data_IF_983023347619
#
_entry.id   IF_983023347619
#
_cell.length_a   1.000
_cell.length_b   1.000
_cell.length_c   1.000
_cell.angle_alpha   90.00
_cell.angle_beta   90.00
_cell.angle_gamma   90.00
#
_symmetry.space_group_name_H-M   'P 1'
#
loop_
_entity.id
_entity.type
_entity.pdbx_description
1 polymer ?
#
# COMPACT_ATOMS: atom_id res chain seq x y z
N UNK A 1 111.49 -31.02 -31.62
CA UNK A 1 110.45 -30.20 -32.38
C UNK A 1 109.34 -30.97 -32.98
N UNK A 2 109.66 -31.74 -33.35
CA UNK A 2 108.21 -32.39 -34.60
C UNK A 2 107.40 -33.17 -33.22
N UNK A 3 108.02 -33.72 -32.77
CA UNK A 3 106.60 -34.57 -32.01
C UNK A 3 105.74 -33.56 -31.15
N UNK A 4 106.23 -31.97 -30.68
CA UNK A 4 105.36 -31.09 -30.05
C UNK A 4 103.97 -31.18 -30.97
N UNK A 5 104.42 -30.85 -32.46
CA UNK A 5 103.49 -30.63 -32.83
C UNK A 5 101.86 -31.24 -33.83
N UNK A 6 103.00 -32.79 -33.50
CA UNK A 6 101.78 -33.75 -33.81
C UNK A 6 100.50 -33.99 -32.53
N UNK A 7 101.06 -34.05 -31.57
CA UNK A 7 100.70 -34.29 -30.09
C UNK A 7 99.58 -32.78 -30.33
N UNK A 8 100.01 -31.97 -30.46
CA UNK A 8 98.86 -30.35 -30.11
C UNK A 8 97.72 -30.17 -31.86
N UNK A 9 98.30 -31.18 -32.62
CA UNK A 9 97.56 -31.29 -33.88
C UNK A 9 96.27 -32.52 -32.97
N UNK A 10 96.98 -33.55 -32.42
CA UNK A 10 95.88 -34.45 -32.10
C UNK A 10 94.99 -33.84 -31.41
N UNK A 11 95.56 -33.12 -30.14
CA UNK A 11 94.85 -33.33 -29.00
C UNK A 11 93.37 -31.96 -29.72
N UNK A 12 94.10 -31.00 -30.67
CA UNK A 12 93.00 -29.99 -31.48
C UNK A 12 91.93 -30.68 -32.34
N UNK A 13 92.51 -31.94 -32.90
CA UNK A 13 91.64 -33.14 -33.55
C UNK A 13 90.50 -33.74 -32.34
N UNK A 14 90.78 -34.20 -31.31
CA UNK A 14 89.92 -34.64 -30.29
C UNK A 14 89.14 -33.38 -29.27
N UNK A 15 89.46 -32.51 -29.71
CA UNK A 15 88.95 -31.26 -29.31
C UNK A 15 87.76 -30.88 -30.29
N UNK A 16 88.65 -30.80 -31.57
CA UNK A 16 87.13 -30.41 -32.52
C UNK A 16 86.14 -31.72 -32.58
N UNK A 17 86.38 -32.95 -32.42
CA UNK A 17 85.37 -34.19 -32.37
C UNK A 17 84.93 -34.24 -31.62
N UNK A 18 85.29 -33.55 -30.05
CA UNK A 18 84.60 -33.65 -28.94
C UNK A 18 83.22 -32.32 -28.85
N UNK A 19 83.63 -31.48 -29.82
CA UNK A 19 82.32 -30.64 -30.19
C UNK A 19 81.52 -30.76 -31.17
N UNK A 20 80.66 -32.08 -30.62
CA UNK A 20 79.28 -32.19 -31.06
C UNK A 20 78.32 -30.96 -30.88
N UNK A 21 78.67 -30.63 -32.47
CA UNK A 21 78.17 -29.50 -33.02
C UNK A 21 77.04 -29.59 -33.91
N UNK A 22 75.89 -29.69 -33.82
CA UNK A 22 74.88 -30.21 -34.50
C UNK A 22 73.64 -28.76 -35.30
N UNK A 23 74.16 -27.66 -36.42
CA UNK A 23 73.48 -26.99 -36.78
C UNK A 23 71.72 -26.96 -36.52
N UNK A 24 71.79 -28.09 -36.40
CA UNK A 24 70.05 -28.16 -36.29
C UNK A 24 69.54 -28.22 -35.09
N UNK A 25 70.85 -28.38 -34.18
CA UNK A 25 70.00 -28.53 -32.62
C UNK A 25 69.91 -26.95 -31.84
N UNK A 26 71.53 -26.18 -32.90
CA UNK A 26 71.55 -24.49 -32.55
C UNK A 26 70.30 -23.58 -32.74
N UNK A 27 69.93 -24.45 -34.09
CA UNK A 27 68.41 -23.57 -34.34
C UNK A 27 67.42 -24.22 -33.71
N UNK A 28 67.18 -25.02 -32.91
CA UNK A 28 66.26 -25.75 -32.05
C UNK A 28 66.58 -24.95 -30.75
N UNK A 29 67.45 -24.74 -30.51
CA UNK A 29 67.87 -23.79 -29.60
C UNK A 29 67.44 -22.50 -29.70
N UNK A 30 67.99 -21.70 -30.83
CA UNK A 30 67.74 -20.45 -30.80
C UNK A 30 66.43 -20.25 -30.81
N UNK A 31 65.38 -21.15 -31.98
CA UNK A 31 63.95 -20.47 -31.98
C UNK A 31 63.02 -21.14 -30.32
N UNK A 32 63.77 -21.82 -29.58
CA UNK A 32 63.10 -22.15 -28.03
C UNK A 32 63.69 -20.97 -27.10
N UNK A 33 64.51 -20.45 -27.66
CA UNK A 33 64.91 -18.97 -26.55
C UNK A 33 64.49 -17.66 -27.49
N UNK A 34 64.44 -17.72 -28.75
CA UNK A 34 63.58 -16.66 -29.23
C UNK A 34 61.85 -16.84 -28.46
N UNK A 35 61.21 -18.00 -28.59
CA UNK A 35 60.08 -18.23 -27.72
C UNK A 35 59.66 -17.52 -26.44
N UNK A 36 61.07 -18.16 -25.28
CA UNK A 36 60.54 -17.83 -24.38
C UNK A 36 61.43 -16.58 -24.47
N UNK A 37 61.45 -15.48 -25.25
CA UNK A 37 61.98 -14.19 -24.81
C UNK A 37 60.75 -13.66 -25.21
N UNK A 38 59.90 -13.91 -25.94
CA UNK A 38 58.40 -13.17 -26.75
C UNK A 38 57.60 -13.82 -25.24
N UNK A 39 57.26 -15.03 -24.62
CA UNK A 39 56.66 -14.76 -23.56
C UNK A 39 57.04 -13.95 -22.37
N UNK A 40 58.70 -14.67 -21.57
CA UNK A 40 59.25 -13.15 -21.01
C UNK A 40 58.50 -11.96 -20.98
N UNK A 41 58.62 -10.80 -22.20
CA UNK A 41 57.99 -9.78 -23.16
C UNK A 41 56.37 -9.86 -23.11
N UNK A 42 56.17 -10.60 -22.77
CA UNK A 42 54.27 -10.03 -22.51
C UNK A 42 54.05 -10.68 -21.22
N UNK A 43 54.41 -11.94 -20.83
CA UNK A 43 53.82 -12.45 -19.45
C UNK A 43 54.87 -12.36 -17.72
N UNK A 44 56.02 -12.10 -18.37
CA UNK A 44 56.54 -11.45 -16.55
C UNK A 44 58.15 -12.34 -16.62
N UNK A 45 59.21 -11.37 -16.32
CA UNK A 45 60.54 -11.51 -16.76
C UNK A 45 61.15 -13.21 -16.11
N UNK A 46 60.69 -13.59 -15.28
CA UNK A 46 61.10 -14.39 -14.93
C UNK A 46 59.77 -16.10 -15.31
N UNK A 47 59.98 -17.12 -15.48
CA UNK A 47 59.47 -18.06 -15.86
C UNK A 47 58.74 -18.48 -14.84
N UNK A 48 58.86 -17.98 -13.53
CA UNK A 48 57.77 -18.15 -11.95
C UNK A 48 57.29 -16.97 -12.44
N UNK A 49 57.00 -15.73 -13.26
CA UNK A 49 56.25 -14.54 -13.15
C UNK A 49 55.64 -15.26 -14.15
N UNK A 50 55.53 -15.86 -15.24
CA UNK A 50 55.13 -16.43 -16.09
C UNK A 50 53.99 -17.32 -15.89
N UNK A 51 54.44 -18.32 -14.77
CA UNK A 51 53.57 -19.27 -14.25
C UNK A 51 52.43 -18.45 -13.27
N UNK A 52 52.60 -18.10 -12.38
CA UNK A 52 52.03 -16.71 -11.57
C UNK A 52 50.96 -16.26 -12.35
N UNK A 53 51.45 -15.62 -13.50
CA UNK A 53 50.14 -15.20 -14.39
C UNK A 53 49.28 -16.08 -15.44
N UNK A 54 49.84 -17.16 -15.40
CA UNK A 54 49.32 -18.10 -16.00
C UNK A 54 47.92 -18.73 -14.93
N UNK A 55 48.35 -18.92 -13.88
CA UNK A 55 47.49 -19.12 -12.84
C UNK A 55 46.74 -18.30 -12.58
N UNK A 56 46.95 -16.90 -12.66
CA UNK A 56 45.85 -15.94 -12.12
C UNK A 56 45.17 -15.27 -13.47
N UNK A 57 45.41 -15.75 -14.71
CA UNK A 57 44.45 -15.80 -15.92
C UNK A 57 43.50 -16.96 -15.57
N UNK A 58 43.88 -17.97 -15.64
CA UNK A 58 42.67 -19.58 -14.95
C UNK A 58 41.88 -19.04 -14.12
N UNK A 59 42.19 -18.62 -12.86
CA UNK A 59 41.37 -18.00 -12.07
C UNK A 59 40.47 -17.07 -12.09
N UNK A 60 40.78 -16.10 -12.90
CA UNK A 60 39.93 -14.76 -12.87
C UNK A 60 38.82 -15.52 -14.34
N UNK A 61 39.66 -16.94 -15.40
CA UNK A 61 38.50 -17.20 -16.38
C UNK A 61 37.65 -18.25 -15.92
N UNK A 62 38.12 -19.05 -14.77
CA UNK A 62 36.63 -19.59 -13.58
C UNK A 62 36.32 -18.91 -13.19
N UNK A 63 36.60 -17.57 -12.50
CA UNK A 63 35.40 -17.00 -12.42
C UNK A 63 34.78 -16.53 -13.16
N UNK A 64 34.33 -16.08 -14.33
CA UNK A 64 34.08 -15.21 -15.32
C UNK A 64 32.89 -16.65 -16.07
N UNK A 65 33.19 -17.60 -15.96
CA UNK A 65 32.60 -19.13 -16.55
C UNK A 65 31.32 -19.50 -15.55
N UNK A 66 31.63 -19.38 -14.14
CA UNK A 66 31.04 -19.17 -13.34
C UNK A 66 29.52 -18.28 -12.46
N UNK A 67 30.45 -16.86 -12.87
CA UNK A 67 29.32 -16.07 -12.87
C UNK A 67 28.27 -16.02 -14.09
N UNK A 68 28.81 -16.50 -15.34
CA UNK A 68 27.79 -16.79 -16.45
C UNK A 68 27.27 -17.89 -16.16
N UNK A 69 27.47 -18.71 -15.90
CA UNK A 69 26.52 -19.67 -15.01
C UNK A 69 25.35 -19.43 -13.89
N UNK A 70 25.71 -18.65 -12.87
CA UNK A 70 25.14 -17.93 -12.30
C UNK A 70 24.07 -17.16 -12.93
N UNK A 71 24.16 -16.19 -13.57
CA UNK A 71 23.63 -15.38 -14.20
C UNK A 71 22.27 -15.76 -15.17
N UNK A 72 22.83 -16.99 -15.78
CA UNK A 72 21.97 -18.50 -16.75
C UNK A 72 20.95 -18.43 -15.75
N UNK A 73 21.29 -19.18 -14.25
CA UNK A 73 20.22 -19.39 -13.05
C UNK A 73 19.72 -18.49 -12.60
N UNK A 74 19.95 -17.42 -12.31
CA UNK A 74 19.44 -16.61 -11.43
C UNK A 74 18.19 -15.83 -12.64
N UNK A 75 19.08 -15.20 -14.03
CA UNK A 75 17.57 -15.05 -14.66
C UNK A 75 16.49 -16.14 -15.43
N UNK A 76 16.91 -17.45 -15.19
CA UNK A 76 15.66 -18.51 -14.69
C UNK A 76 14.79 -18.25 -14.06
N UNK A 77 15.56 -18.43 -12.55
CA UNK A 77 14.80 -18.45 -11.07
C UNK A 77 14.16 -16.89 -11.18
N UNK A 78 14.79 -16.03 -11.41
CA UNK A 78 13.61 -14.40 -11.64
C UNK A 78 12.57 -14.48 -13.10
N UNK A 79 12.60 -15.09 -13.69
CA UNK A 79 11.43 -15.59 -14.74
C UNK A 79 10.37 -16.62 -14.43
N UNK A 80 10.57 -17.50 -13.12
CA UNK A 80 10.17 -18.22 -13.05
C UNK A 80 9.04 -17.66 -11.93
N UNK A 81 10.02 -16.70 -10.87
CA UNK A 81 9.62 -16.02 -9.73
C UNK A 81 8.22 -14.96 -10.34
N UNK A 82 8.88 -14.24 -11.00
CA UNK A 82 7.79 -13.11 -11.95
C UNK A 82 6.39 -13.83 -12.48
N UNK A 83 6.97 -14.80 -12.76
CA UNK A 83 5.29 -15.64 -13.54
C UNK A 83 4.51 -16.74 -12.34
N UNK A 84 4.84 -16.83 -11.56
CA UNK A 84 3.98 -17.16 -10.11
C UNK A 84 3.58 -15.69 -9.47
N UNK A 85 4.67 -14.79 -9.47
CA UNK A 85 3.90 -13.44 -8.41
C UNK A 85 2.75 -13.07 -9.73
N UNK A 86 2.95 -13.06 -10.56
CA UNK A 86 1.65 -12.48 -11.86
C UNK A 86 0.60 -13.41 -12.14
N UNK A 87 0.48 -14.51 -11.31
CA UNK A 87 -0.67 -15.29 -11.28
C UNK A 87 -1.27 -15.34 -9.78
N UNK A 88 -0.68 -15.11 -9.18
CA UNK A 88 -1.20 -14.71 -7.41
C UNK A 88 -1.64 -13.20 -7.70
N UNK A 89 -1.20 -11.97 -8.45
CA UNK A 89 -1.41 -10.67 -8.60
C UNK A 89 -2.86 -10.93 -8.97
N UNK A 90 -2.85 -11.50 -10.24
CA UNK A 90 -4.37 -11.91 -10.96
C UNK A 90 -5.27 -12.31 -10.09
N UNK A 91 -4.70 -13.26 -9.35
CA UNK A 91 -5.82 -13.79 -8.12
C UNK A 91 -6.55 -12.72 -7.44
N UNK A 92 -5.81 -11.92 -6.59
CA UNK A 92 -5.97 -11.16 -6.03
C UNK A 92 -7.09 -10.36 -6.51
N UNK A 93 -6.46 -9.60 -7.70
CA UNK A 93 -7.11 -8.64 -8.94
C UNK A 93 -8.85 -9.02 -8.98
N UNK A 94 -8.90 -10.63 -8.96
CA UNK A 94 -10.55 -10.84 -9.32
C UNK A 94 -11.16 -10.72 -8.18
N UNK A 95 -10.77 -11.15 -7.03
CA UNK A 95 -10.85 -11.49 -5.50
C UNK A 95 -11.38 -10.16 -5.01
N UNK A 96 -10.37 -8.99 -5.51
CA UNK A 96 -10.73 -7.45 -5.02
C UNK A 96 -11.66 -6.96 -6.45
N UNK A 97 -11.89 -7.24 -7.44
CA UNK A 97 -13.42 -6.78 -8.25
C UNK A 97 -14.46 -7.65 -7.94
N UNK A 98 -14.55 -8.81 -7.21
CA UNK A 98 -15.37 -9.30 -6.81
C UNK A 98 -15.56 -8.94 -5.43
N UNK A 99 -15.44 -8.80 -4.59
CA UNK A 99 -15.38 -8.01 -3.17
C UNK A 99 -15.59 -6.56 -3.65
N UNK A 100 -15.40 -5.84 -4.54
CA UNK A 100 -15.99 -4.55 -4.71
C UNK A 100 -17.28 -4.52 -5.21
N UNK A 101 -17.57 -5.51 -6.01
CA UNK A 101 -19.25 -5.10 -6.70
C UNK A 101 -20.45 -5.78 -5.08
N UNK A 102 -19.49 -6.65 -4.25
CA UNK A 102 -20.44 -6.67 -3.13
C UNK A 102 -20.38 -5.68 -2.02
N UNK A 103 -19.39 -4.76 -1.97
CA UNK A 103 -19.22 -3.52 -1.33
C UNK A 103 -19.97 -2.52 -1.94
N UNK A 104 -19.80 -2.10 -3.16
CA UNK A 104 -21.24 -1.38 -4.25
C UNK A 104 -22.61 -1.46 -3.56
N UNK A 105 -22.88 -3.11 -3.75
CA UNK A 105 -24.36 -3.03 -3.60
C UNK A 105 -24.78 -2.62 -2.19
N UNK A 106 -23.70 -3.44 -1.40
CA UNK A 106 -24.00 -2.84 0.18
C UNK A 106 -24.15 -1.33 0.48
N UNK A 107 -22.98 -0.45 -0.06
CA UNK A 107 -22.69 0.76 0.06
C UNK A 107 -24.05 1.33 -0.38
N UNK A 108 -24.64 1.48 -2.00
CA UNK A 108 -25.74 1.70 -1.82
C UNK A 108 -27.44 1.53 -1.67
N UNK A 109 -27.39 0.61 -1.26
CA UNK A 109 -28.32 0.01 0.01
C UNK A 109 -28.33 0.69 1.42
N UNK A 110 -27.57 0.75 1.94
CA UNK A 110 -27.25 1.88 3.08
C UNK A 110 -27.59 3.38 2.59
N UNK A 111 -26.55 4.11 1.48
CA UNK A 111 -27.22 5.07 0.84
C UNK A 111 -28.85 5.36 0.70
N UNK A 112 -29.28 4.24 -0.08
CA UNK A 112 -30.50 4.32 0.06
C UNK A 112 -31.43 4.48 1.34
N UNK A 113 -31.29 4.08 2.66
CA UNK A 113 -31.80 3.97 3.41
C UNK A 113 -31.65 5.41 3.89
N UNK A 114 -30.52 6.33 4.13
CA UNK A 114 -30.53 7.83 4.10
C UNK A 114 -30.91 8.50 3.29
N UNK A 115 -32.19 7.88 2.48
CA UNK A 115 -32.93 8.62 1.53
C UNK A 115 -31.61 9.61 0.36
N UNK A 116 -30.69 8.98 0.28
CA UNK A 116 -29.71 9.00 -0.70
C UNK A 116 -29.74 8.19 -1.71
N UNK A 117 -30.88 7.78 -2.59
CA UNK A 117 -31.78 7.18 -3.91
C UNK A 117 -30.50 7.02 -4.94
N UNK A 118 -30.12 8.73 -5.44
CA UNK A 118 -29.86 9.11 -6.78
C UNK A 118 -27.72 9.28 -6.71
N UNK A 119 -27.18 8.88 -5.40
CA UNK A 119 -26.09 8.62 -5.17
C UNK A 119 -25.20 7.18 -6.03
N UNK A 120 -24.23 7.35 -6.49
CA UNK A 120 -23.59 6.07 -7.39
C UNK A 120 -22.32 5.51 -6.86
N UNK A 121 -21.83 4.65 -6.37
CA UNK A 121 -20.97 4.29 -5.71
C UNK A 121 -20.41 3.39 -6.66
N UNK A 122 -18.86 3.44 -7.31
CA UNK A 122 -18.33 2.59 -8.11
C UNK A 122 -16.62 2.44 -7.33
N UNK A 123 -16.31 1.32 -7.48
CA UNK A 123 -14.65 1.07 -7.61
C UNK A 123 -13.72 0.92 -9.20
N UNK A 124 -12.80 2.30 -9.16
CA UNK A 124 -12.03 2.20 -10.01
C UNK A 124 -11.09 1.02 -9.98
N UNK A 125 -10.60 0.26 -10.84
CA UNK A 125 -9.24 -0.46 -10.81
C UNK A 125 -8.18 -0.18 -12.40
N UNK A 126 -6.97 0.73 -11.80
CA UNK A 126 -6.23 0.67 -12.50
C UNK A 126 -4.71 0.48 -12.57
N UNK A 127 -4.19 -0.29 -13.66
CA UNK A 127 -2.80 -1.00 -13.35
C UNK A 127 -2.04 -0.26 -13.05
N UNK A 128 -0.99 -0.90 -12.03
CA UNK A 128 0.15 -0.30 -11.20
C UNK A 128 1.27 0.47 -12.19
N UNK A 129 1.80 1.27 -11.91
CA UNK A 129 2.70 2.63 -13.08
C UNK A 129 3.89 1.27 -13.09
N UNK A 130 4.98 1.05 -14.27
CA UNK A 130 6.26 0.90 -13.98
C UNK A 130 6.75 -0.48 -14.77
N UNK A 131 7.76 -0.92 -15.26
CA UNK A 131 7.97 -1.89 -15.96
C UNK A 131 7.50 -3.43 -15.37
N UNK A 132 7.26 -4.16 -14.27
CA UNK A 132 6.75 -4.77 -13.76
C UNK A 132 5.28 -4.77 -13.69
N UNK A 133 4.76 -3.80 -13.36
CA UNK A 133 3.08 -3.56 -13.42
C UNK A 133 2.54 -4.13 -12.36
N UNK A 134 3.28 -4.44 -11.05
CA UNK A 134 2.98 -4.65 -9.95
C UNK A 134 3.85 -4.33 -8.79
N UNK A 135 3.50 -4.75 -7.48
CA UNK A 135 4.35 -4.61 -6.49
C UNK A 135 3.82 -5.24 -5.13
N UNK A 136 4.57 -5.17 -3.60
CA UNK A 136 4.55 -5.64 -2.66
C UNK A 136 2.41 -5.70 -2.78
N UNK A 137 1.96 -4.82 -2.64
CA UNK A 137 0.59 -4.97 -2.77
C UNK A 137 -0.44 -5.24 -3.52
N UNK A 138 0.13 -6.22 -5.25
CA UNK A 138 -0.25 -6.62 -5.98
C UNK A 138 -0.51 -5.73 -7.64
N UNK A 139 -1.05 -6.42 -8.16
CA UNK A 139 -1.02 -5.06 -9.57
C UNK A 139 -2.32 -4.29 -9.95
N UNK A 140 -3.21 -4.32 -8.60
CA UNK A 140 -4.68 -2.92 -8.56
C UNK A 140 -4.23 -1.50 -8.18
N UNK A 141 -3.88 -0.69 -8.88
CA UNK A 141 -4.08 1.07 -7.76
C UNK A 141 -5.75 1.18 -8.01
N UNK A 142 -6.31 0.91 -6.53
CA UNK A 142 -7.84 1.12 -6.56
C UNK A 142 -8.35 2.34 -6.10
N UNK A 143 -9.10 2.87 -6.53
CA UNK A 143 -9.71 4.45 -6.32
C UNK A 143 -11.41 3.76 -5.84
N UNK A 144 -11.72 4.55 -4.98
CA UNK A 144 -13.11 4.73 -4.70
C UNK A 144 -14.05 5.81 -5.15
N UNK A 145 -14.72 5.78 -6.28
CA UNK A 145 -15.55 7.11 -7.19
C UNK A 145 -16.93 6.95 -6.46
N UNK A 146 -17.54 8.21 -6.59
CA UNK A 146 -18.95 8.50 -6.36
C UNK A 146 -19.51 9.76 -7.17
N UNK A 147 -20.93 9.31 -7.30
CA UNK A 147 -21.55 10.42 -7.86
C UNK A 147 -22.69 11.15 -7.05
N UNK A 148 -22.89 12.02 -6.40
CA UNK A 148 -24.08 12.34 -5.54
C UNK A 148 -25.39 12.22 -6.81
N UNK A 149 -25.77 12.66 -7.77
CA UNK A 149 -26.30 13.16 -8.42
C UNK A 149 -26.70 12.48 -10.03
N UNK A 150 -27.98 11.95 -10.29
CA UNK A 150 -27.82 11.19 -11.94
C UNK A 150 -27.02 12.29 -13.06
N UNK A 151 -26.41 11.74 -13.52
CA UNK A 151 -25.87 12.57 -14.52
C UNK A 151 -24.61 13.13 -14.46
N UNK A 152 -24.06 13.39 -13.11
CA UNK A 152 -22.45 13.60 -12.77
C UNK A 152 -21.29 12.42 -13.20
N UNK A 153 -20.84 13.37 -13.31
CA UNK A 153 -19.45 12.09 -13.56
C UNK A 153 -19.42 12.04 -12.37
N UNK A 154 -18.59 10.41 -12.10
CA UNK A 154 -18.21 9.51 -10.99
C UNK A 154 -16.26 10.61 -10.31
N UNK A 155 -16.49 11.07 -9.51
CA UNK A 155 -15.29 11.39 -8.84
C UNK A 155 -14.79 10.74 -7.40
N UNK A 156 -13.55 11.20 -7.24
CA UNK A 156 -13.11 10.45 -5.67
C UNK A 156 -14.31 10.89 -4.57
N UNK A 157 -14.33 10.37 -3.80
CA UNK A 157 -15.16 10.33 -2.94
C UNK A 157 -14.81 11.84 -1.93
N UNK A 158 -13.72 12.21 -1.65
CA UNK A 158 -13.05 13.93 -1.11
C UNK A 158 -13.89 14.57 -2.02
N UNK A 159 -14.26 14.23 -3.34
CA UNK A 159 -14.73 15.90 -4.29
C UNK A 159 -15.79 15.73 -4.34
N UNK A 160 -17.45 15.08 -3.60
CA UNK A 160 -17.95 14.67 -4.24
C UNK A 160 -19.40 15.74 -3.61
N UNK A 161 -18.77 15.67 -2.29
CA UNK A 161 -20.35 16.25 -1.13
C UNK A 161 -19.95 17.58 -0.51
N UNK A 162 -21.36 18.35 -0.44
CA UNK A 162 -20.93 19.10 0.76
C UNK A 162 -21.06 18.22 2.28
N UNK A 163 -20.87 19.06 2.90
CA UNK A 163 -20.37 18.64 4.15
C UNK A 163 -21.73 17.94 4.75
N UNK A 164 -22.79 17.90 5.08
CA UNK A 164 -23.86 16.85 5.49
C UNK A 164 -23.97 16.05 4.20
N UNK A 165 -23.96 16.12 3.16
CA UNK A 165 -23.92 14.78 2.14
C UNK A 165 -22.72 13.65 2.50
N UNK A 166 -21.37 14.44 2.62
CA UNK A 166 -19.78 13.34 2.83
C UNK A 166 -20.36 12.74 4.08
N UNK A 167 -21.03 13.21 5.81
CA UNK A 167 -21.36 12.99 6.63
C UNK A 167 -22.11 11.50 6.54
N UNK A 168 -23.30 11.78 5.80
CA UNK A 168 -24.01 10.67 5.45
C UNK A 168 -23.57 9.61 4.60
N UNK A 169 -22.39 9.96 3.61
CA UNK A 169 -21.81 9.48 3.07
C UNK A 169 -20.63 7.74 4.06
N UNK A 170 -20.14 9.15 5.12
CA UNK A 170 -19.12 8.32 5.82
C UNK A 170 -19.75 7.48 6.58
N UNK A 171 -21.41 7.80 7.37
CA UNK A 171 -21.96 7.06 8.27
C UNK A 171 -22.53 5.41 7.02
N UNK A 172 -22.88 5.62 6.15
CA UNK A 172 -22.94 4.51 4.84
C UNK A 172 -21.84 3.65 4.73
N UNK A 173 -20.70 4.28 4.73
CA UNK A 173 -19.27 3.23 4.66
C UNK A 173 -19.18 2.75 5.96
N UNK A 174 -19.22 3.69 6.80
CA UNK A 174 -18.55 3.17 8.49
C UNK A 174 -20.10 2.00 8.88
N UNK A 175 -20.76 1.54 8.61
CA UNK A 175 -22.25 0.64 9.10
C UNK A 175 -22.20 -0.41 8.04
N UNK A 176 -21.30 -0.26 6.55
CA UNK A 176 -20.80 -1.29 5.87
C UNK A 176 -19.79 -1.83 6.51
N UNK A 177 -18.78 -1.40 7.09
CA UNK A 177 -16.74 -1.54 7.34
C UNK A 177 -17.08 -2.27 9.21
N UNK A 178 -17.91 -1.80 10.32
CA UNK A 178 -18.27 -1.69 11.36
C UNK A 178 -17.46 -2.93 11.75
N UNK A 179 -18.08 -4.19 11.09
CA UNK A 179 -16.83 -5.17 11.48
C UNK A 179 -15.44 -5.93 11.47
N UNK A 180 -14.46 -4.84 10.67
CA UNK A 180 -13.67 -4.88 10.18
C UNK A 180 -12.58 -3.41 10.26
N UNK A 181 -13.52 -2.59 11.12
CA UNK A 181 -12.77 -1.22 11.69
C UNK A 181 -12.56 -1.03 12.96
N UNK A 182 -11.52 -0.88 12.83
CA UNK A 182 -10.46 -0.93 14.54
C UNK A 182 -10.80 0.67 14.92
N UNK A 183 -11.79 1.16 14.48
CA UNK A 183 -11.74 2.97 15.03
C UNK A 183 -12.80 3.17 16.08
N UNK A 184 -12.14 3.34 17.30
CA UNK A 184 -13.03 3.37 18.88
C UNK A 184 -13.97 3.88 18.75
N UNK A 185 -13.82 5.15 18.07
CA UNK A 185 -14.25 6.48 18.39
C UNK A 185 -14.60 7.10 17.10
N UNK A 186 -15.88 7.78 16.78
CA UNK A 186 -16.19 8.39 15.55
C UNK A 186 -17.06 9.76 15.81
N UNK A 187 -16.58 10.92 15.24
CA UNK A 187 -17.46 11.83 15.65
C UNK A 187 -17.99 12.18 14.30
N UNK A 188 -19.19 12.70 14.31
CA UNK A 188 -20.26 13.46 13.28
C UNK A 188 -20.48 14.97 13.26
N UNK A 189 -20.18 15.80 12.87
CA UNK A 189 -20.79 17.06 12.29
C UNK A 189 -21.85 17.28 11.39
N UNK A 190 -22.66 18.27 11.28
CA UNK A 190 -23.69 18.58 10.19
C UNK A 190 -24.05 17.28 9.57
N UNK A 191 -24.32 15.95 9.94
CA UNK A 191 -25.02 14.62 9.51
C UNK A 191 -26.46 15.06 9.07
N UNK A 192 -26.84 15.81 9.62
CA UNK A 192 -28.46 16.05 10.03
C UNK A 192 -28.78 17.41 9.20
N UNK A 193 -27.50 18.09 8.17
CA UNK A 193 -27.97 18.68 7.08
C UNK A 193 -28.57 18.87 6.25
N UNK A 194 -29.71 19.37 5.97
CA UNK A 194 -30.49 19.02 4.73
C UNK A 194 -31.56 17.76 4.79
N UNK A 195 -31.63 17.37 5.93
CA UNK A 195 -32.34 15.79 6.50
C UNK A 195 -33.59 16.63 7.45
N UNK A 196 -34.70 15.94 7.33
CA UNK A 196 -35.99 16.20 7.89
C UNK A 196 -36.84 14.65 8.13
N UNK A 197 -37.28 14.91 9.36
CA UNK A 197 -38.84 14.05 9.23
C UNK A 197 -38.27 12.77 9.39
N UNK A 198 -38.22 11.44 8.39
CA UNK A 198 -38.37 9.90 8.36
C UNK A 198 -37.08 9.46 8.01
N UNK A 199 -36.04 11.15 7.47
CA UNK A 199 -34.65 10.56 6.72
C UNK A 199 -33.79 10.56 8.17
N UNK A 200 -33.93 11.73 9.25
CA UNK A 200 -33.53 11.83 10.22
C UNK A 200 -33.53 10.51 11.27
N UNK A 201 -34.49 10.04 11.25
CA UNK A 201 -35.02 8.89 11.93
C UNK A 201 -34.06 7.66 11.52
N UNK A 202 -33.75 7.48 10.29
CA UNK A 202 -32.87 6.62 9.50
C UNK A 202 -31.59 6.72 10.09
N UNK A 203 -31.07 8.11 10.09
CA UNK A 203 -29.61 8.71 10.57
C UNK A 203 -29.65 7.91 11.66
N UNK A 204 -30.33 8.25 12.64
CA UNK A 204 -30.45 8.22 14.16
C UNK A 204 -30.75 6.48 14.15
N UNK A 205 -31.13 5.64 13.30
CA UNK A 205 -31.37 4.33 13.71
C UNK A 205 -29.76 3.62 13.54
N UNK A 206 -28.99 3.88 12.78
CA UNK A 206 -27.69 4.18 11.74
C UNK A 206 -26.46 4.16 12.65
N UNK A 207 -26.70 5.48 13.55
CA UNK A 207 -25.75 5.93 14.09
C UNK A 207 -25.93 5.06 15.53
N UNK A 208 -27.30 4.66 15.93
CA UNK A 208 -27.67 4.03 16.76
C UNK A 208 -26.96 2.01 17.03
N UNK A 209 -26.93 1.59 15.93
CA UNK A 209 -26.30 0.65 15.49
C UNK A 209 -24.72 0.84 15.34
N UNK A 210 -24.25 1.95 14.58
CA UNK A 210 -22.36 1.70 15.20
C UNK A 210 -22.39 1.96 16.45
N UNK A 211 -22.86 2.52 17.31
CA UNK A 211 -22.93 2.95 18.39
C UNK A 211 -22.75 1.47 19.58
N UNK A 212 -22.71 0.22 18.90
CA UNK A 212 -22.86 -1.10 19.52
C UNK A 212 -20.99 -1.64 18.67
N UNK A 213 -20.32 -1.05 18.31
CA UNK A 213 -19.20 -1.45 18.02
C UNK A 213 -17.93 -0.35 18.35
N UNK A 214 -18.32 0.99 17.98
CA UNK A 214 -17.49 2.15 18.61
C UNK A 214 -18.09 3.21 19.29
N UNK A 215 -17.68 4.30 20.03
CA UNK A 215 -18.11 5.17 20.36
C UNK A 215 -18.58 6.33 19.66
N UNK A 216 -19.65 6.56 19.23
CA UNK A 216 -20.37 7.70 18.32
C UNK A 216 -20.75 9.31 19.22
N UNK A 217 -19.95 10.12 18.59
CA UNK A 217 -20.18 11.47 18.96
C UNK A 217 -20.83 12.46 18.01
N UNK A 218 -22.36 13.25 17.64
CA UNK A 218 -22.98 13.48 16.99
C UNK A 218 -23.21 14.79 17.50
N UNK A 219 -22.95 15.76 16.81
CA UNK A 219 -23.48 17.29 16.68
C UNK A 219 -24.48 17.37 15.96
N UNK A 220 -26.19 17.73 16.17
CA UNK A 220 -27.16 17.68 16.06
C UNK A 220 -27.96 18.96 16.60
N UNK A 221 -28.73 19.05 15.74
CA UNK A 221 -30.01 20.13 15.49
C UNK A 221 -31.35 19.85 15.59
N UNK A 222 -31.17 18.05 15.54
CA UNK A 222 -32.85 17.39 14.93
C UNK A 222 -33.04 16.68 16.02
N UNK A 223 -34.50 16.88 17.11
CA UNK A 223 -34.80 15.87 17.83
C UNK A 223 -34.94 14.37 17.84
N UNK A 224 -35.13 13.83 16.17
CA UNK A 224 -35.12 12.48 15.97
C UNK A 224 -33.58 11.84 16.26
N UNK A 225 -32.56 12.81 15.94
CA UNK A 225 -31.29 12.06 16.21
C UNK A 225 -30.68 12.20 17.60
N UNK A 226 -30.97 13.23 18.53
CA UNK A 226 -30.84 13.63 19.92
C UNK A 226 -31.75 12.47 20.76
N UNK A 227 -32.74 12.20 20.50
CA UNK A 227 -34.06 11.39 21.09
C UNK A 227 -32.97 9.81 21.46
N UNK A 228 -32.24 9.42 20.39
CA UNK A 228 -31.45 8.07 19.98
C UNK A 228 -30.04 7.85 20.61
N UNK A 229 -30.09 9.12 21.21
CA UNK A 229 -28.75 9.34 22.02
C UNK A 229 -28.69 8.27 22.96
N UNK A 230 -27.62 7.55 23.79
CA UNK A 230 -27.66 7.38 25.01
C UNK A 230 -27.11 8.22 26.20
N UNK A 231 -26.15 9.11 25.79
CA UNK A 231 -25.70 10.32 26.48
C UNK A 231 -26.49 11.55 25.34
N UNK A 232 -26.96 12.36 26.69
CA UNK A 232 -27.27 13.74 25.46
C UNK A 232 -26.61 14.90 26.60
N UNK A 233 -25.87 15.75 25.99
CA UNK A 233 -25.44 17.07 26.08
C UNK A 233 -25.30 17.97 25.89
N UNK A 234 -26.37 19.30 26.36
CA UNK A 234 -26.75 20.96 25.89
C UNK A 234 -25.47 21.25 25.61
N UNK A 235 -25.70 22.38 24.57
CA UNK A 235 -24.36 23.44 24.18
C UNK A 235 -24.59 24.49 24.40
N UNK A 236 -24.58 25.41 25.58
CA UNK A 236 -25.28 27.02 25.66
C UNK A 236 -23.98 27.79 25.73
N UNK A 237 -24.42 28.82 24.77
CA UNK A 237 -23.46 30.10 24.98
C UNK A 237 -23.70 31.51 25.58
N UNK A 238 -23.01 31.49 26.56
CA UNK A 238 -23.53 32.75 27.74
C UNK A 238 -22.34 34.00 27.04
N UNK A 239 -23.19 35.48 27.23
CA UNK A 239 -22.18 36.52 27.28
C UNK A 239 -22.14 37.03 28.64
N UNK A 240 -20.69 37.06 28.91
CA UNK A 240 -20.32 37.61 30.45
C UNK A 240 -19.15 38.53 30.22
N UNK A 241 -19.12 39.86 30.77
CA UNK A 241 -19.03 41.21 30.74
C UNK A 241 -18.08 41.22 29.53
N UNK A 242 -19.03 40.71 28.14
CA UNK A 242 -18.51 41.22 26.81
C UNK A 242 -17.36 39.96 26.35
N UNK A 243 -17.36 39.08 26.76
CA UNK A 243 -17.06 37.83 26.46
C UNK A 243 -18.27 36.47 26.67
N UNK A 244 -17.73 35.91 25.05
CA UNK A 244 -18.69 34.34 25.50
C UNK A 244 -17.96 33.54 25.54
N UNK A 245 -18.92 32.72 26.62
CA UNK A 245 -18.56 31.29 27.09
C UNK A 245 -19.35 30.70 26.85
N UNK A 246 -18.68 28.97 26.47
CA UNK A 246 -19.35 27.82 25.97
C UNK A 246 -19.49 27.07 27.11
N UNK A 247 -20.52 26.59 27.10
CA UNK A 247 -21.22 25.86 28.65
C UNK A 247 -21.94 24.49 27.99
N UNK A 248 -20.91 23.33 28.58
CA UNK A 248 -21.62 21.74 28.23
C UNK A 248 -22.36 21.31 29.24
N UNK A 249 -23.72 21.02 29.68
CA UNK A 249 -24.23 20.10 30.70
C UNK A 249 -24.92 19.15 29.85
N UNK A 250 -24.66 17.58 30.91
CA UNK A 250 -25.25 16.43 30.75
C UNK A 250 -27.01 16.78 31.26
N UNK A 251 -27.67 16.28 30.14
CA UNK A 251 -29.20 16.06 30.01
C UNK A 251 -29.67 14.57 31.20
N UNK A 252 -30.49 14.66 32.14
CA UNK A 252 -31.19 13.99 32.68
C UNK A 252 -32.71 14.00 31.84
N UNK A 253 -33.51 12.77 32.23
CA UNK A 253 -34.54 12.48 31.42
C UNK A 253 -35.85 13.18 31.22
N UNK A 254 -36.06 14.34 32.23
CA UNK A 254 -36.63 15.33 32.20
C UNK A 254 -35.80 16.31 30.95
N UNK A 255 -35.01 16.91 31.45
CA UNK A 255 -34.06 18.10 31.01
C UNK A 255 -34.10 17.50 29.49
N UNK A 256 -33.15 16.08 28.66
CA UNK A 256 -33.83 15.87 27.59
C UNK A 256 -35.35 16.21 26.80
N UNK A 257 -36.32 15.55 27.37
CA UNK A 257 -37.48 15.94 26.86
C UNK A 257 -37.68 17.42 26.54
N UNK A 258 -37.35 18.41 27.64
CA UNK A 258 -37.52 19.86 27.45
C UNK A 258 -36.44 20.21 25.99
N UNK A 259 -35.23 19.41 26.14
CA UNK A 259 -34.14 19.96 25.11
C UNK A 259 -35.04 19.51 23.57
N UNK A 260 -35.28 17.96 23.83
CA UNK A 260 -36.24 17.77 22.60
C UNK A 260 -37.50 18.73 22.22
N UNK A 261 -38.13 19.15 22.75
CA UNK A 261 -39.72 19.88 23.21
C UNK A 261 -38.52 21.39 22.37
N UNK A 262 -37.62 21.81 22.94
CA UNK A 262 -36.99 22.96 22.81
C UNK A 262 -36.85 23.21 20.68
N UNK A 263 -35.90 21.93 20.23
CA UNK A 263 -35.84 21.56 18.96
C UNK A 263 -36.74 21.12 18.13
N UNK A 264 -37.66 20.83 18.64
CA UNK A 264 -39.16 20.70 17.83
C UNK A 264 -39.48 22.20 17.59
N UNK A 265 -40.28 22.78 18.85
CA UNK A 265 -40.97 23.66 18.51
C UNK A 265 -40.24 25.30 19.20
N UNK A 266 -38.88 25.25 19.20
CA UNK A 266 -38.20 26.66 19.19
C UNK A 266 -38.49 26.83 20.53
N UNK A 267 -39.08 28.49 21.09
CA UNK A 267 -39.08 28.82 22.34
C UNK A 267 -40.56 28.30 22.69
N UNK A 268 -41.33 28.70 22.05
CA UNK A 268 -42.97 28.14 22.56
C UNK A 268 -42.85 26.55 22.48
N UNK A 269 -43.02 26.09 24.53
CA UNK A 269 -42.86 24.21 24.27
C UNK A 269 -45.02 24.41 25.04
N UNK A 270 -45.54 24.28 24.12
CA UNK A 270 -47.03 23.65 24.89
C UNK A 270 -46.61 21.88 25.09
N UNK A 271 -47.95 21.76 26.10
CA UNK A 271 -48.18 20.66 26.55
C UNK A 271 -48.20 19.49 24.97
N UNK A 272 -48.71 19.93 23.95
CA UNK A 272 -48.96 18.90 23.26
C UNK A 272 -47.02 19.12 22.19
N UNK A 273 -46.30 19.63 22.40
CA UNK A 273 -44.38 19.66 22.31
C UNK A 273 -44.13 18.83 23.10
N UNK A 274 -44.27 18.85 24.64
CA UNK A 274 -43.28 18.03 25.76
C UNK A 274 -44.60 16.73 25.47
N UNK A 275 -45.29 16.32 25.33
CA UNK A 275 -45.86 15.29 24.75
C UNK A 275 -45.10 14.19 23.60
N UNK A 276 -44.89 14.95 22.52
CA UNK A 276 -44.93 14.74 21.34
C UNK A 276 -43.02 14.33 21.78
N UNK A 277 -41.89 14.72 22.09
CA UNK A 277 -41.13 14.49 22.91
C UNK A 277 -40.77 13.31 23.74
N UNK A 278 -41.79 13.33 24.46
CA UNK A 278 -41.66 12.18 25.15
C UNK A 278 -42.39 10.62 24.39
N UNK A 279 -43.08 10.82 23.45
CA UNK A 279 -43.26 9.75 22.36
C UNK A 279 -41.60 9.45 21.49
N UNK A 280 -40.69 10.34 21.04
CA UNK A 280 -39.92 10.42 20.75
C UNK A 280 -38.91 9.70 21.39
N UNK A 281 -38.75 10.03 22.77
CA UNK A 281 -37.91 9.44 23.68
C UNK A 281 -38.18 7.28 24.10
N UNK A 282 -39.45 7.20 24.30
CA UNK A 282 -40.00 5.95 24.52
C UNK A 282 -39.88 5.56 22.45
N UNK A 283 -39.93 5.77 21.97
CA UNK A 283 -39.44 5.25 20.32
C UNK A 283 -38.33 4.70 20.52
N UNK A 284 -37.06 5.83 20.49
CA UNK A 284 -36.07 5.35 20.55
C UNK A 284 -35.49 4.44 22.00
N UNK A 285 -36.17 4.25 22.56
CA UNK A 285 -35.88 3.28 24.28
C UNK A 285 -36.53 1.85 23.17
N UNK A 286 -37.48 1.90 22.94
CA UNK A 286 -38.07 0.80 22.00
C UNK A 286 -37.40 0.21 20.96
N UNK A 287 -36.68 0.99 20.11
CA UNK A 287 -35.82 0.53 19.44
C UNK A 287 -34.45 0.25 19.99
N UNK A 288 -33.81 1.03 20.59
CA UNK A 288 -32.40 0.01 21.46
C UNK A 288 -32.82 -1.45 21.91
N UNK A 289 -33.86 -1.19 22.71
CA UNK A 289 -34.35 -2.92 23.26
C UNK A 289 -34.32 -3.71 22.05
N UNK A 290 -35.00 -3.49 20.62
CA UNK A 290 -34.98 -4.89 19.59
C UNK A 290 -33.96 -4.79 18.75
N UNK A 291 -32.87 -3.84 19.22
CA UNK A 291 -31.12 -4.13 18.09
C UNK A 291 -30.36 -5.26 18.94
#
# INVERSE_FOLDING_TARGET
MRYGTEDAAERLRDLKNSFDFSPKELDQVEDRLDHLHRLKKKYGATVRDMLDYLNKIRQELDQIELSDDLLIKLKKQRKAQLAMTRTLAETLSAQRKAAAERLKARIEEELRQLDMTKVRFQTEFSPKPGKLGLDDTGMDEVRFLMSANVGENLKPIAKVASGGELSRIMLALKNVLAENDNICTLIFDEVDTGVSGRAAGKVAEKMSRLSLTCQVLCVTHLAQIAAMSDYHYSVHKEEKNGRTYTSVETLDRPGRRAELARLTGGAHQSEAILKGAEELLKEADAYKKSR
#
